data_IF_420643810342
#
_entry.id   IF_420643810342
#
_cell.length_a   1.000
_cell.length_b   1.000
_cell.length_c   1.000
_cell.angle_alpha   90.00
_cell.angle_beta   90.00
_cell.angle_gamma   90.00
#
_symmetry.space_group_name_H-M   'P 1'
#
loop_
_entity.id
_entity.type
_entity.pdbx_description
1 polymer ?
#
# COMPACT_ATOMS: atom_id res chain seq x y z
N UNK A 1 -9.13 11.77 -1.97
CA UNK A 1 -7.90 11.13 -1.92
C UNK A 1 -7.54 10.77 -3.33
N UNK A 2 -6.81 11.58 -3.82
CA UNK A 2 -5.55 11.06 -4.89
C UNK A 2 -5.19 9.40 -5.04
N UNK A 3 -4.99 8.53 -6.04
CA UNK A 3 -4.43 7.42 -5.80
C UNK A 3 -3.09 7.55 -6.97
N UNK A 4 -2.40 7.09 -6.88
CA UNK A 4 -1.41 7.03 -7.63
C UNK A 4 -0.60 5.72 -8.17
N UNK A 5 -0.26 5.58 -8.52
CA UNK A 5 0.01 4.02 -9.22
C UNK A 5 1.11 3.31 -8.69
N UNK A 6 2.39 3.93 -8.16
CA UNK A 6 3.28 3.93 -7.05
C UNK A 6 4.66 2.94 -7.59
N UNK A 7 5.09 2.54 -6.80
CA UNK A 7 6.55 1.92 -7.27
C UNK A 7 6.47 0.22 -6.96
N UNK A 8 7.27 -0.54 -8.04
CA UNK A 8 6.91 -2.19 -7.53
C UNK A 8 7.95 -1.92 -5.82
N UNK A 9 8.96 -1.24 -6.15
CA UNK A 9 10.10 -1.28 -5.11
C UNK A 9 10.20 -0.19 -4.20
N UNK A 10 11.06 -0.02 -3.26
CA UNK A 10 10.98 -1.25 -2.28
C UNK A 10 9.78 -2.01 -2.09
N UNK A 11 9.96 -3.27 -1.50
CA UNK A 11 8.53 -3.97 -0.75
C UNK A 11 8.06 -3.39 0.85
N UNK A 12 7.19 -2.95 0.98
CA UNK A 12 6.83 -2.89 2.26
C UNK A 12 5.95 -1.30 1.88
N UNK A 13 6.04 -0.57 3.53
CA UNK A 13 5.42 0.57 2.95
C UNK A 13 6.39 1.58 3.53
N UNK A 14 6.51 2.32 2.45
CA UNK A 14 7.61 3.57 2.07
C UNK A 14 7.06 4.55 2.13
N UNK A 15 7.45 5.72 3.31
CA UNK A 15 7.09 7.00 2.83
C UNK A 15 7.74 8.43 2.67
N UNK A 16 7.25 9.11 1.64
CA UNK A 16 8.42 9.66 0.31
C UNK A 16 8.23 10.91 0.72
N UNK A 17 7.38 11.19 1.87
CA UNK A 17 7.46 13.20 2.35
C UNK A 17 6.37 13.65 1.96
N UNK A 18 5.12 13.22 0.99
CA UNK A 18 3.78 13.39 0.64
C UNK A 18 2.91 12.18 0.41
N UNK A 19 3.11 10.78 0.65
CA UNK A 19 2.27 9.88 0.80
C UNK A 19 3.15 8.68 1.31
N UNK A 20 2.70 7.38 1.36
CA UNK A 20 3.24 6.02 1.53
C UNK A 20 2.75 5.38 0.59
N UNK A 21 4.37 4.65 -0.64
CA UNK A 21 3.90 3.29 -1.19
C UNK A 21 3.87 2.30 -0.38
N UNK A 22 2.98 1.37 -1.27
CA UNK A 22 2.79 0.28 -0.85
C UNK A 22 2.82 -0.78 -1.95
N UNK A 23 4.28 -1.64 -1.52
CA UNK A 23 4.30 -2.66 -2.67
C UNK A 23 4.60 -3.67 -2.03
N UNK A 24 3.46 -4.84 -2.43
CA UNK A 24 3.50 -6.54 -2.16
C UNK A 24 4.26 -7.48 -3.45
N UNK A 25 4.90 -8.26 -2.99
CA UNK A 25 4.89 -9.87 -3.99
C UNK A 25 3.84 -10.70 -3.26
N UNK A 26 3.58 -11.23 -4.58
CA UNK A 26 2.36 -12.41 -4.48
C UNK A 26 2.21 -13.07 -5.13
N UNK A 27 2.52 -14.34 -4.98
CA UNK A 27 2.85 -15.60 -6.25
C UNK A 27 1.58 -15.80 -6.60
N UNK A 28 0.81 -15.67 -5.67
CA UNK A 28 -0.50 -16.72 -5.95
C UNK A 28 -1.93 -16.01 -5.71
N UNK A 29 -2.01 -14.62 -5.50
CA UNK A 29 -2.96 -14.13 -5.31
C UNK A 29 -3.43 -13.23 -6.81
N UNK A 30 -5.02 -14.17 -6.70
CA UNK A 30 -5.93 -13.25 -7.94
C UNK A 30 -6.56 -12.13 -7.42
N UNK A 31 -6.22 -11.07 -6.19
CA UNK A 31 -6.23 -9.77 -5.99
C UNK A 31 -6.06 -9.57 -4.48
N UNK A 32 -5.33 -7.89 -4.58
CA UNK A 32 -5.02 -7.48 -3.19
C UNK A 32 -5.56 -6.33 -2.71
N UNK A 33 -6.06 -6.42 -1.71
CA UNK A 33 -6.96 -4.64 -0.89
C UNK A 33 -6.09 -4.28 -0.08
N UNK A 34 -5.74 -3.12 -0.17
CA UNK A 34 -5.06 -2.17 1.14
C UNK A 34 -6.53 -1.39 1.84
N UNK A 35 -5.99 -2.11 3.70
CA UNK A 35 -6.61 -1.69 4.49
C UNK A 35 -6.53 -0.65 5.15
N UNK A 36 -7.00 0.59 5.84
CA UNK A 36 -6.31 1.45 5.91
C UNK A 36 -7.18 1.94 7.35
N UNK A 37 -6.66 1.19 8.58
CA UNK A 37 -7.54 1.59 9.82
C UNK A 37 -7.04 2.76 10.75
N UNK A 38 -7.71 3.55 11.19
CA UNK A 38 -7.75 4.40 11.91
C UNK A 38 -7.95 3.75 13.47
N UNK A 39 -7.54 4.54 14.31
CA UNK A 39 -7.50 4.30 16.08
C UNK A 39 -8.77 3.61 16.20
N UNK A 40 -9.74 4.07 15.72
CA UNK A 40 -11.02 3.62 16.04
C UNK A 40 -11.19 2.11 15.41
N UNK A 41 -10.54 1.58 15.01
CA UNK A 41 -10.25 0.35 14.67
C UNK A 41 -11.24 -0.29 13.85
N UNK A 42 -12.34 0.19 13.26
CA UNK A 42 -13.57 -0.24 12.96
C UNK A 42 -13.73 -0.01 10.84
#
# INVERSE_FOLDING_TARGET
MQIWPGKPYPLGATYDGTGVNFALFSEAAERVELCLIDDTGV
#
